data_IF_833224295443
#
_entry.id   IF_833224295443
#
_cell.length_a   1.000
_cell.length_b   1.000
_cell.length_c   1.000
_cell.angle_alpha   90.00
_cell.angle_beta   90.00
_cell.angle_gamma   90.00
#
_symmetry.space_group_name_H-M   'P 1'
#
loop_
_entity.id
_entity.type
_entity.pdbx_description
1 polymer ?
#
# COMPACT_ATOMS: atom_id res chain seq x y z
N UNK A 1 4.73 -9.76 12.41
CA UNK A 1 3.46 -9.95 11.39
C UNK A 1 4.20 -10.32 10.00
N UNK A 2 3.31 -11.41 9.08
CA UNK A 2 3.71 -11.10 8.18
C UNK A 2 3.06 -11.02 7.19
N UNK A 3 3.96 -10.16 5.89
CA UNK A 3 3.76 -9.54 5.03
C UNK A 3 2.03 -9.91 4.65
N UNK A 4 2.25 -10.94 4.19
CA UNK A 4 0.76 -11.53 3.35
C UNK A 4 -0.24 -10.80 5.00
N UNK A 5 -0.24 -10.57 5.74
CA UNK A 5 -0.75 -10.32 7.04
C UNK A 5 -1.35 -9.03 6.98
N UNK A 6 -0.23 -7.73 6.85
CA UNK A 6 -0.32 -6.53 6.37
C UNK A 6 -1.18 -6.80 5.13
N UNK A 7 -0.93 -6.90 3.62
CA UNK A 7 -1.25 -7.27 2.42
C UNK A 7 -3.00 -7.66 3.26
N UNK A 8 -3.22 -8.19 3.80
CA UNK A 8 -5.00 -8.65 3.84
C UNK A 8 -5.73 -7.37 4.78
N UNK A 9 -4.89 -6.81 5.96
CA UNK A 9 -5.53 -5.69 6.68
C UNK A 9 -5.52 -4.35 5.33
N UNK A 10 -4.30 -4.18 4.73
CA UNK A 10 -4.77 -3.27 4.12
C UNK A 10 -5.88 -3.40 3.18
N UNK A 11 -5.89 -4.47 2.04
CA UNK A 11 -7.05 -4.75 1.42
C UNK A 11 -8.16 -4.45 1.80
N UNK A 12 -8.04 -5.24 3.36
CA UNK A 12 -9.58 -4.92 4.00
C UNK A 12 -10.19 -3.51 4.23
N UNK A 13 -9.08 -2.98 4.75
CA UNK A 13 -9.42 -0.72 5.05
C UNK A 13 -9.40 -0.38 3.66
N UNK A 14 -9.23 -0.79 2.47
CA UNK A 14 -9.60 -0.09 1.61
C UNK A 14 -10.92 -0.12 1.15
N UNK A 15 -11.73 -1.45 1.11
CA UNK A 15 -12.76 -2.04 0.89
C UNK A 15 -13.79 -1.02 1.79
N UNK A 16 -13.63 -1.46 3.23
CA UNK A 16 -13.89 -0.58 4.06
C UNK A 16 -14.23 1.22 3.78
N UNK A 17 -13.57 1.68 3.23
CA UNK A 17 -13.28 2.89 3.24
C UNK A 17 -13.77 3.10 1.52
N UNK A 18 -14.34 1.96 0.98
CA UNK A 18 -15.29 2.47 -0.48
C UNK A 18 -14.43 2.27 -1.39
N UNK A 19 -12.71 1.66 -1.31
CA UNK A 19 -12.42 2.00 -2.49
C UNK A 19 -11.82 0.37 -2.87
N UNK A 20 -10.73 -0.17 -3.23
CA UNK A 20 -10.45 -1.04 -3.76
C UNK A 20 -9.18 -1.25 -4.03
N UNK A 21 -8.54 -2.46 -3.84
CA UNK A 21 -7.16 -2.46 -3.72
C UNK A 21 -7.10 -3.78 -4.72
N UNK A 22 -6.82 -3.64 -6.06
CA UNK A 22 -6.40 -4.84 -6.93
C UNK A 22 -4.72 -5.49 -6.79
N UNK A 23 -5.17 -6.78 -6.85
CA UNK A 23 -3.29 -7.13 -6.85
C UNK A 23 -3.06 -6.89 -8.35
N UNK A 24 -2.15 -6.30 -8.38
CA UNK A 24 -1.21 -5.86 -9.52
C UNK A 24 0.26 -6.89 -10.19
N UNK A 25 -0.15 -7.60 -10.92
CA UNK A 25 0.51 -8.37 -11.55
C UNK A 25 0.86 -8.00 -13.41
N UNK A 26 2.15 -8.37 -13.30
CA UNK A 26 2.66 -7.67 -14.94
C UNK A 26 3.48 -8.94 -15.62
N UNK A 27 3.02 -9.99 -15.98
CA UNK A 27 3.92 -10.65 -17.19
C UNK A 27 5.21 -10.13 -17.54
N UNK A 28 6.43 -10.91 -17.25
CA UNK A 28 7.64 -10.18 -17.56
C UNK A 28 8.24 -8.82 -17.26
N UNK A 29 7.11 -8.57 -16.18
CA UNK A 29 8.15 -7.43 -15.42
C UNK A 29 7.74 -7.59 -13.79
N UNK A 30 8.69 -8.33 -13.36
CA UNK A 30 8.83 -8.55 -12.09
C UNK A 30 9.50 -7.64 -11.13
N UNK A 31 9.08 -7.88 -9.80
CA UNK A 31 9.18 -6.28 -9.11
C UNK A 31 7.50 -5.38 -9.00
N UNK A 32 6.85 -5.17 -9.50
CA UNK A 32 5.84 -4.29 -9.67
C UNK A 32 5.19 -4.51 -8.37
N UNK A 33 4.61 -2.97 -8.10
CA UNK A 33 4.01 -3.03 -6.90
C UNK A 33 2.84 -4.41 -6.54
N UNK A 34 3.14 -4.42 -5.20
CA UNK A 34 1.80 -5.36 -4.81
C UNK A 34 0.67 -4.71 -5.17
N UNK A 35 -0.26 -4.17 -4.88
CA UNK A 35 -1.54 -3.41 -5.20
C UNK A 35 -1.79 -2.15 -5.98
N UNK A 36 -2.58 -1.97 -6.88
CA UNK A 36 -3.01 -0.58 -7.06
C UNK A 36 -4.34 -0.80 -6.42
N UNK A 37 -4.22 0.30 -5.47
CA UNK A 37 -5.15 1.15 -4.57
C UNK A 37 -5.73 2.25 -5.55
N UNK A 38 -7.25 2.05 -5.53
CA UNK A 38 -8.29 2.69 -6.01
C UNK A 38 -9.18 3.56 -4.82
N UNK A 39 -9.22 5.04 -4.99
CA UNK A 39 -9.44 5.69 -3.20
C UNK A 39 -10.96 6.14 -3.78
N UNK A 40 -11.50 6.48 -2.84
CA UNK A 40 -12.78 7.43 -3.32
C UNK A 40 -12.21 8.59 -3.43
N UNK A 41 -13.12 9.48 -4.55
CA UNK A 41 -12.28 10.74 -4.31
C UNK A 41 -11.51 10.83 -6.12
N UNK A 42 -11.51 9.12 -6.27
CA UNK A 42 -10.67 8.98 -7.89
C UNK A 42 -9.22 9.31 -7.50
N UNK A 43 -8.38 8.96 -6.91
CA UNK A 43 -7.00 8.39 -7.09
C UNK A 43 -6.95 7.11 -6.56
N UNK A 44 -5.64 7.10 -7.57
CA UNK A 44 -5.28 5.77 -7.80
C UNK A 44 -3.78 5.64 -7.25
N UNK A 45 -3.15 4.87 -6.30
CA UNK A 45 -2.15 4.44 -5.92
C UNK A 45 -1.51 3.18 -6.45
N UNK A 46 -0.46 2.85 -6.39
CA UNK A 46 0.72 1.98 -6.73
C UNK A 46 1.47 1.77 -5.13
N UNK A 47 0.89 0.24 -4.80
CA UNK A 47 1.46 0.50 -2.90
C UNK A 47 1.98 -0.90 -2.92
N UNK A 48 3.47 -0.83 -2.36
CA UNK A 48 4.15 -1.98 -2.28
C UNK A 48 4.62 -2.53 -0.46
N UNK A 49 4.22 -3.53 0.03
CA UNK A 49 3.75 -3.52 1.21
C UNK A 49 4.90 -4.80 1.89
N UNK A 50 5.42 -4.18 2.81
CA UNK A 50 6.91 -5.41 3.56
C UNK A 50 6.26 -5.10 4.83
N UNK A 51 6.96 -6.07 5.54
CA UNK A 51 7.37 -5.91 6.83
C UNK A 51 7.97 -4.67 7.14
N UNK A 52 8.17 -4.39 8.79
CA UNK A 52 8.72 -3.21 9.42
C UNK A 52 10.23 -3.24 8.85
N UNK A 53 10.75 -4.31 8.79
CA UNK A 53 12.26 -4.86 8.35
C UNK A 53 12.31 -5.54 7.59
N UNK A 54 11.48 -5.63 6.42
CA UNK A 54 11.60 -6.36 4.94
C UNK A 54 12.09 -4.78 3.89
N UNK A 55 12.80 -5.39 2.53
CA UNK A 55 13.56 -4.37 2.13
C UNK A 55 13.46 -5.03 0.54
N UNK A 56 13.28 -3.79 -0.08
CA UNK A 56 12.68 -4.06 -1.47
C UNK A 56 13.70 -4.16 -2.69
N UNK A 57 13.76 -5.43 -3.36
CA UNK A 57 14.97 -6.01 -3.97
C UNK A 57 15.01 -4.62 -5.09
N UNK A 58 16.34 -5.15 -5.77
CA UNK A 58 16.93 -4.21 -7.02
C UNK A 58 15.32 -4.38 -8.21
N UNK A 59 14.60 -5.14 -8.05
CA UNK A 59 13.86 -4.84 -9.56
C UNK A 59 12.41 -4.35 -8.95
N UNK A 60 12.23 -4.26 -7.39
CA UNK A 60 10.91 -3.64 -6.55
C UNK A 60 11.26 -2.18 -6.81
N UNK A 61 12.21 -1.78 -6.63
CA UNK A 61 13.14 -0.46 -6.31
C UNK A 61 12.96 0.21 -7.82
N UNK A 62 13.15 -0.45 -8.76
CA UNK A 62 13.33 -0.27 -10.38
C UNK A 62 12.29 0.12 -10.57
N UNK A 63 11.11 -0.65 -10.18
CA UNK A 63 9.96 -0.60 -11.02
C UNK A 63 9.17 0.25 -10.29
N UNK A 64 9.00 0.12 -9.01
CA UNK A 64 8.46 2.07 -7.96
C UNK A 64 9.16 2.74 -8.71
N UNK A 65 10.16 2.93 -8.82
CA UNK A 65 10.97 4.38 -9.43
C UNK A 65 10.60 4.82 -10.62
N UNK A 66 10.42 3.59 -11.62
CA UNK A 66 10.03 3.93 -13.18
C UNK A 66 8.74 4.46 -13.48
N UNK A 67 7.95 3.57 -12.24
CA UNK A 67 5.98 4.20 -11.84
C UNK A 67 6.59 5.47 -11.55
N UNK A 68 7.13 5.90 -10.87
CA UNK A 68 6.85 7.39 -10.07
C UNK A 68 7.13 8.47 -10.87
N UNK A 69 8.40 8.16 -12.04
CA UNK A 69 9.19 9.01 -13.11
C UNK A 69 7.95 9.48 -14.07
N UNK A 70 6.66 8.44 -14.20
CA UNK A 70 6.21 8.42 -14.91
C UNK A 70 5.04 9.21 -14.64
N UNK A 71 4.99 10.62 -13.44
CA UNK A 71 4.43 10.74 -12.93
C UNK A 71 2.45 9.91 -12.05
N UNK A 72 3.19 8.67 -11.75
CA UNK A 72 2.71 7.91 -10.93
C UNK A 72 2.51 8.13 -9.17
N UNK A 73 1.40 8.04 -8.40
CA UNK A 73 1.73 8.25 -7.24
C UNK A 73 1.86 6.29 -6.67
N UNK A 74 2.85 6.49 -6.30
CA UNK A 74 3.79 5.10 -5.65
C UNK A 74 4.19 5.43 -3.89
N UNK A 75 3.83 4.61 -3.09
CA UNK A 75 4.01 4.30 -1.85
C UNK A 75 4.31 2.81 -1.15
N UNK A 76 5.79 2.76 -0.65
CA UNK A 76 6.18 1.29 0.11
C UNK A 76 6.31 1.51 1.74
N UNK A 77 5.30 0.88 2.17
CA UNK A 77 4.80 0.68 3.35
C UNK A 77 5.23 -0.37 4.46
N UNK A 78 6.36 -0.02 5.05
CA UNK A 78 6.20 -0.81 5.83
C UNK A 78 5.53 -1.10 7.24
N UNK A 79 4.88 -2.32 7.30
CA UNK A 79 4.26 -2.43 8.64
C UNK A 79 2.96 -1.65 8.74
N UNK A 80 2.29 -2.01 9.95
CA UNK A 80 1.07 -1.52 10.09
C UNK A 80 1.15 0.18 9.92
N UNK A 81 1.97 0.53 11.06
CA UNK A 81 2.32 1.89 11.49
C UNK A 81 2.57 2.77 10.10
N UNK A 82 2.91 3.00 8.77
CA UNK A 82 3.51 3.59 7.46
C UNK A 82 1.89 2.84 6.88
N UNK A 83 1.39 1.80 6.84
CA UNK A 83 -0.36 1.77 6.29
C UNK A 83 -1.52 2.60 7.26
N UNK A 84 -0.80 2.90 8.55
CA UNK A 84 -1.88 3.92 9.13
C UNK A 84 -1.82 5.29 8.53
N UNK A 85 -0.16 5.61 8.30
CA UNK A 85 0.39 6.85 7.58
C UNK A 85 -0.68 7.25 6.08
N UNK A 86 -0.27 6.02 5.77
CA UNK A 86 -1.21 6.13 4.66
C UNK A 86 -2.27 6.50 4.35
N UNK A 87 -3.36 5.66 5.39
CA UNK A 87 -4.33 6.30 5.69
C UNK A 87 -4.65 7.71 5.68
N UNK A 88 -3.87 8.29 6.64
CA UNK A 88 -3.93 9.88 7.00
C UNK A 88 -3.31 10.50 5.98
N UNK A 89 -2.31 10.15 5.15
CA UNK A 89 -2.29 10.90 3.75
C UNK A 89 -3.62 11.03 2.81
N UNK A 90 -4.22 10.07 2.86
CA UNK A 90 -4.87 10.30 1.72
C UNK A 90 -6.43 10.18 2.55
N UNK A 91 -6.50 10.99 3.69
CA UNK A 91 -8.06 11.36 3.75
C UNK A 91 -8.90 9.93 4.68
N UNK A 92 -8.23 8.68 4.30
CA UNK A 92 -9.34 7.80 5.10
C UNK A 92 -9.00 7.94 7.34
N UNK A 93 -9.56 8.51 7.48
CA UNK A 93 -9.08 8.78 8.96
C UNK A 93 -9.68 7.67 9.70
N UNK A 94 -11.15 7.02 9.54
CA UNK A 94 -11.38 5.97 10.26
C UNK A 94 -10.70 4.47 9.98
N UNK A 95 -10.04 4.55 9.02
CA UNK A 95 -9.25 3.25 8.78
C UNK A 95 -8.12 3.48 9.68
N UNK A 96 -7.37 4.71 9.43
CA UNK A 96 -5.82 5.59 10.55
C UNK A 96 -6.37 4.82 11.55
N UNK A 97 -7.55 5.32 12.25
CA UNK A 97 -7.80 5.12 13.94
C UNK A 97 -8.26 3.51 14.35
N UNK A 98 -8.80 3.07 13.23
CA UNK A 98 -8.98 1.30 13.63
C UNK A 98 -7.07 0.82 13.57
N UNK A 99 -6.34 1.10 12.92
CA UNK A 99 -5.30 1.35 12.88
C UNK A 99 -4.25 1.52 14.26
N UNK A 100 -4.71 2.78 14.55
CA UNK A 100 -4.16 3.20 15.79
C UNK A 100 -4.64 2.18 16.93
N UNK A 101 -5.61 1.87 16.76
CA UNK A 101 -6.02 1.18 17.74
C UNK A 101 -5.61 -0.33 17.54
N UNK A 102 -5.09 -0.92 16.77
CA UNK A 102 -4.38 -2.32 16.50
C UNK A 102 -2.88 -2.34 17.11
N UNK A 103 -2.04 -0.90 16.48
CA UNK A 103 -1.10 -0.51 17.12
C UNK A 103 -1.09 -0.85 18.66
N UNK A 104 -2.31 -0.41 19.56
CA UNK A 104 -2.26 -0.04 20.78
C UNK A 104 -1.93 1.24 21.24
N UNK A 105 -2.09 2.04 20.42
CA UNK A 105 -1.59 3.85 20.90
C UNK A 105 -3.14 4.22 21.06
#
# INVERSE_FOLDING_TARGET
>A
MLEKDIEKIFTAEIKRAGGKAYKFTSPGNDGVPDRIAMLPGGQVVFVELKTNTGRLSKLQELQCRQIAELGQTVRVLHGLSEVRDFFLEFGLETAAYRLERRLGR
#
